data_IF_727745503997
#
_entry.id   IF_727745503997
#
_cell.length_a   1.000
_cell.length_b   1.000
_cell.length_c   1.000
_cell.angle_alpha   90.00
_cell.angle_beta   90.00
_cell.angle_gamma   90.00
#
_symmetry.space_group_name_H-M   'P 1'
#
loop_
_entity.id
_entity.type
_entity.pdbx_description
1 polymer ?
#
# COMPACT_ATOMS: atom_id res chain seq x y z
N UNK A 1 45.40 37.35 26.80
CA UNK A 1 45.73 37.40 25.61
C UNK A 1 46.02 35.72 25.46
N UNK A 2 45.30 34.70 25.98
CA UNK A 2 45.44 33.23 25.37
C UNK A 2 44.02 32.50 25.54
N UNK A 3 43.89 32.03 24.33
CA UNK A 3 43.08 31.18 23.46
C UNK A 3 42.88 31.16 22.07
N UNK A 4 43.92 30.21 21.23
CA UNK A 4 44.23 30.15 19.94
C UNK A 4 45.16 28.69 19.56
N UNK A 5 44.84 27.78 20.36
CA UNK A 5 45.44 26.75 20.33
C UNK A 5 44.08 25.30 20.31
N UNK A 6 43.27 25.59 20.00
CA UNK A 6 42.11 24.20 19.67
C UNK A 6 41.70 24.00 18.19
N UNK A 7 42.57 23.95 17.36
CA UNK A 7 41.68 23.74 16.04
C UNK A 7 42.51 22.63 15.15
N UNK A 8 43.22 21.93 15.89
CA UNK A 8 44.94 21.51 15.01
C UNK A 8 44.50 19.72 15.45
N UNK A 9 44.37 19.53 16.46
CA UNK A 9 44.06 18.10 17.07
C UNK A 9 42.82 17.18 16.27
N UNK A 10 41.56 17.86 16.03
CA UNK A 10 40.55 17.15 15.44
C UNK A 10 41.05 16.70 13.84
N UNK A 11 41.82 17.34 13.03
CA UNK A 11 42.38 16.79 11.67
C UNK A 11 42.94 16.22 11.44
N UNK A 12 43.89 15.28 12.63
CA UNK A 12 45.05 14.11 12.62
C UNK A 12 44.28 12.36 12.51
N UNK A 13 42.88 12.73 12.99
CA UNK A 13 42.24 11.11 12.83
C UNK A 13 41.15 10.59 11.59
N UNK A 14 41.38 11.38 10.21
CA UNK A 14 40.92 10.93 9.06
C UNK A 14 41.90 10.47 8.54
N UNK A 15 42.95 9.82 8.82
CA UNK A 15 44.12 8.94 7.76
C UNK A 15 44.94 7.70 8.86
N UNK A 16 43.45 7.26 9.16
CA UNK A 16 43.80 5.88 9.14
C UNK A 16 43.51 4.92 8.60
N UNK A 17 44.01 4.01 7.52
CA UNK A 17 43.72 2.86 6.59
C UNK A 17 42.71 2.76 6.10
N UNK A 18 43.13 3.11 4.33
CA UNK A 18 42.07 1.75 3.66
C UNK A 18 42.46 0.72 3.36
N UNK A 19 42.01 -0.46 4.22
CA UNK A 19 42.09 -1.43 4.48
C UNK A 19 40.23 -1.69 4.49
N UNK A 20 40.24 -2.47 3.30
CA UNK A 20 38.71 -2.62 2.96
C UNK A 20 38.17 -3.35 4.15
N UNK A 21 37.41 -3.51 4.79
CA UNK A 21 37.39 -4.40 6.08
C UNK A 21 36.48 -5.20 5.42
N UNK A 22 37.03 -6.71 5.63
CA UNK A 22 36.60 -7.75 5.56
C UNK A 22 34.87 -7.89 5.25
N UNK A 23 34.37 -8.89 4.11
CA UNK A 23 33.23 -8.53 3.67
C UNK A 23 32.75 -9.74 4.38
N UNK A 24 31.61 -9.40 5.12
CA UNK A 24 30.62 -10.11 6.07
C UNK A 24 30.07 -10.93 5.93
N UNK A 25 30.16 -12.36 5.15
CA UNK A 25 29.35 -13.49 3.88
C UNK A 25 27.61 -12.88 5.07
N UNK A 26 28.43 -13.67 5.90
CA UNK A 26 26.76 -14.28 7.20
C UNK A 26 25.72 -12.71 7.21
N UNK A 27 26.29 -11.61 7.37
CA UNK A 27 25.17 -10.76 7.42
C UNK A 27 24.96 -9.96 6.19
N UNK A 28 25.49 -10.67 4.82
CA UNK A 28 25.17 -10.72 3.40
C UNK A 28 24.39 -11.67 2.98
N UNK A 29 24.57 -12.58 3.66
CA UNK A 29 23.06 -13.77 3.04
C UNK A 29 22.22 -13.47 4.31
N UNK A 30 22.23 -12.96 5.06
CA UNK A 30 20.71 -12.60 6.01
C UNK A 30 20.14 -11.73 5.22
N UNK A 31 20.78 -10.18 5.09
CA UNK A 31 20.35 -9.40 4.38
C UNK A 31 19.68 -9.59 3.14
N UNK A 32 20.39 -10.60 2.29
CA UNK A 32 19.85 -10.99 0.78
C UNK A 32 18.81 -12.09 0.74
N UNK A 33 18.76 -12.64 1.46
CA UNK A 33 17.38 -13.83 1.29
C UNK A 33 16.50 -13.24 2.63
N UNK A 34 16.64 -12.88 3.84
CA UNK A 34 15.82 -12.69 4.95
C UNK A 34 14.84 -11.68 3.97
N UNK A 35 13.17 -12.36 4.18
CA UNK A 35 11.55 -12.02 4.09
C UNK A 35 12.19 -10.27 4.90
N UNK A 36 12.26 -10.38 6.08
CA UNK A 36 12.08 -9.62 6.64
C UNK A 36 12.56 -8.22 6.55
N UNK A 37 14.13 -8.17 6.07
CA UNK A 37 15.22 -7.47 5.86
C UNK A 37 14.82 -6.76 4.17
N UNK A 38 14.54 -7.96 3.17
CA UNK A 38 13.67 -7.06 1.80
C UNK A 38 12.18 -6.08 2.23
N UNK A 39 11.37 -6.66 2.81
CA UNK A 39 10.31 -5.79 3.33
C UNK A 39 10.52 -4.37 4.25
N UNK A 40 11.51 -4.22 4.88
CA UNK A 40 12.22 -3.41 5.80
C UNK A 40 12.70 -2.25 4.64
N UNK A 41 13.58 -2.91 3.72
CA UNK A 41 14.08 -2.16 2.61
C UNK A 41 12.92 -0.88 1.63
N UNK A 42 12.16 -2.25 1.53
CA UNK A 42 10.97 -1.49 0.96
C UNK A 42 9.93 -0.61 1.26
N UNK A 43 9.97 -0.46 2.69
CA UNK A 43 9.02 0.65 3.94
C UNK A 43 10.30 1.60 3.61
N UNK A 44 11.48 1.64 4.05
CA UNK A 44 12.06 2.58 4.14
C UNK A 44 12.53 3.25 2.71
N UNK A 45 12.63 2.89 1.68
CA UNK A 45 12.33 3.42 0.27
C UNK A 45 11.01 3.97 -0.03
N UNK A 46 9.96 3.52 0.40
CA UNK A 46 8.64 4.48 0.13
C UNK A 46 8.82 5.93 1.46
N UNK A 47 9.08 5.33 2.30
CA UNK A 47 9.24 6.69 3.10
C UNK A 47 10.46 7.73 2.72
N UNK A 48 10.91 7.12 2.03
CA UNK A 48 12.64 8.08 1.65
C UNK A 48 11.57 8.61 0.43
N UNK A 49 11.03 7.73 -0.34
CA UNK A 49 9.99 8.70 -1.75
C UNK A 49 8.87 10.05 -1.15
N UNK A 50 8.17 9.38 0.61
CA UNK A 50 7.17 10.57 0.49
C UNK A 50 7.61 11.47 1.17
N UNK A 51 8.63 11.49 1.95
CA UNK A 51 10.28 12.82 2.44
C UNK A 51 10.65 12.95 1.07
N UNK A 52 10.63 12.88 0.50
CA UNK A 52 11.10 13.64 -0.94
C UNK A 52 10.44 14.51 -1.66
N UNK A 53 8.89 13.85 -1.58
CA UNK A 53 7.96 14.04 -2.45
C UNK A 53 6.89 15.86 -1.24
N UNK A 54 7.61 15.70 -0.24
CA UNK A 54 7.24 16.65 0.68
C UNK A 54 8.39 17.84 0.27
N UNK A 55 9.64 17.45 0.63
CA UNK A 55 9.94 18.85 0.40
C UNK A 55 9.98 19.65 -0.89
N UNK A 56 9.84 18.27 -2.37
CA UNK A 56 9.95 18.64 -3.04
C UNK A 56 8.79 19.90 -3.62
N UNK A 57 7.63 19.62 -2.87
CA UNK A 57 6.46 20.15 -2.86
C UNK A 57 6.55 21.87 -2.03
N UNK A 58 7.85 21.65 -0.48
CA UNK A 58 7.45 22.96 -0.21
C UNK A 58 8.87 23.80 -0.94
N UNK A 59 9.66 23.48 -1.58
CA UNK A 59 10.38 23.91 -2.76
C UNK A 59 9.39 24.71 -3.81
N UNK A 60 8.62 24.01 -4.28
CA UNK A 60 7.22 24.30 -5.23
C UNK A 60 6.55 25.29 -4.94
N UNK A 61 6.71 25.62 -3.62
CA UNK A 61 5.35 26.11 -3.23
C UNK A 61 5.94 27.68 -2.84
N UNK A 62 7.36 27.65 -2.17
CA UNK A 62 8.23 28.59 -2.25
C UNK A 62 8.66 29.31 -3.65
N UNK A 63 8.73 28.55 -4.51
CA UNK A 63 8.89 29.14 -5.81
C UNK A 63 7.91 29.76 -6.33
N UNK A 64 6.75 29.22 -6.21
CA UNK A 64 5.25 29.82 -6.64
C UNK A 64 5.08 31.57 -5.74
N UNK A 65 5.56 31.26 -4.64
CA UNK A 65 5.36 32.93 -3.50
C UNK A 65 6.30 33.28 -4.54
N UNK A 66 7.70 33.67 -4.77
CA UNK A 66 8.24 34.52 -5.88
C UNK A 66 8.27 34.79 -7.18
N UNK A 67 7.29 33.87 -7.68
CA UNK A 67 6.78 34.23 -9.29
C UNK A 67 5.22 34.91 -9.29
N UNK A 68 4.90 35.57 -8.13
CA UNK A 68 3.64 36.18 -7.94
C UNK A 68 3.98 37.78 -8.52
N UNK A 69 3.89 37.80 -10.52
CA UNK A 69 3.53 39.15 -10.81
C UNK A 69 2.73 39.74 -10.47
N UNK A 70 2.74 41.19 -9.70
CA UNK A 70 0.93 42.07 -9.79
C UNK A 70 0.66 42.16 -10.77
N UNK A 71 -1.14 41.74 -10.91
CA UNK A 71 -1.63 41.92 -11.97
C UNK A 71 -1.87 43.05 -11.74
N UNK A 72 -1.32 44.54 -12.21
CA UNK A 72 -1.86 45.58 -12.77
C UNK A 72 -1.84 45.55 -14.07
N UNK A 73 -3.56 45.85 -14.43
CA UNK A 73 -4.27 46.18 -15.90
C UNK A 73 -4.98 46.65 -15.87
N UNK A 74 -5.70 47.96 -16.07
CA UNK A 74 -6.69 48.82 -15.93
C UNK A 74 -7.71 48.51 -17.50
N UNK A 75 -8.72 49.24 -17.37
CA UNK A 75 -9.99 48.55 -17.91
C UNK A 75 -9.99 49.42 -19.40
N UNK A 76 -10.53 48.37 -20.34
CA UNK A 76 -11.52 49.15 -21.52
C UNK A 76 -12.35 47.98 -21.75
N UNK A 77 -13.61 48.10 -22.30
CA UNK A 77 -14.86 47.77 -22.88
C UNK A 77 -15.09 47.50 -24.41
N UNK A 78 -15.69 46.20 -24.62
CA UNK A 78 -16.77 46.57 -25.93
C UNK A 78 -17.57 45.12 -25.75
N UNK A 79 -18.77 45.29 -26.23
CA UNK A 79 -19.54 44.17 -25.91
C UNK A 79 -19.18 42.72 -27.33
N UNK A 80 -20.05 41.59 -26.90
CA UNK A 80 -21.04 40.57 -28.04
C UNK A 80 -20.87 39.41 -27.16
N UNK A 81 -22.06 38.79 -27.56
CA UNK A 81 -22.87 38.02 -27.76
C UNK A 81 -22.77 36.84 -26.47
N UNK A 82 -23.72 36.11 -26.12
CA UNK A 82 -24.43 35.34 -25.14
C UNK A 82 -23.35 34.31 -24.86
N UNK A 83 -22.68 33.56 -24.86
CA UNK A 83 -21.91 32.69 -24.44
C UNK A 83 -21.57 32.36 -23.18
N UNK A 84 -21.83 30.94 -22.84
CA UNK A 84 -22.10 30.79 -21.33
C UNK A 84 -20.16 31.04 -20.91
N UNK A 85 -20.18 31.55 -19.57
CA UNK A 85 -18.40 32.33 -19.40
C UNK A 85 -18.15 30.75 -18.91
N UNK A 86 -16.96 31.28 -19.82
CA UNK A 86 -15.86 29.91 -19.68
C UNK A 86 -15.23 30.00 -18.82
N UNK A 87 -15.68 28.46 -18.04
CA UNK A 87 -14.60 28.31 -16.99
C UNK A 87 -13.49 28.65 -16.22
N UNK A 88 -12.74 28.77 -15.55
CA UNK A 88 -11.70 28.93 -15.18
C UNK A 88 -10.86 27.86 -15.01
N UNK A 89 -9.77 27.40 -16.10
CA UNK A 89 -8.83 26.48 -16.01
C UNK A 89 -8.64 25.37 -14.09
N UNK A 90 -8.33 27.17 -13.91
CA UNK A 90 -8.30 26.77 -11.90
C UNK A 90 -9.65 25.89 -11.84
N UNK A 91 -10.86 26.17 -11.87
CA UNK A 91 -12.11 25.35 -11.59
C UNK A 91 -12.06 24.32 -12.11
N UNK A 92 -11.83 23.96 -13.96
CA UNK A 92 -11.79 22.72 -13.93
C UNK A 92 -11.29 22.12 -13.22
N UNK A 93 -9.79 22.03 -13.10
CA UNK A 93 -8.86 21.39 -12.59
C UNK A 93 -9.11 21.21 -11.08
N UNK A 94 -10.04 21.84 -10.31
CA UNK A 94 -10.98 21.30 -8.50
C UNK A 94 -11.61 20.78 -9.04
N UNK A 95 -12.34 20.54 -10.34
CA UNK A 95 -13.60 19.83 -10.34
C UNK A 95 -12.95 18.11 -10.74
N UNK A 96 -12.06 18.33 -11.65
CA UNK A 96 -11.39 16.94 -12.17
C UNK A 96 -11.04 16.17 -10.39
N UNK A 97 -10.23 17.30 -9.68
CA UNK A 97 -9.43 16.90 -8.23
C UNK A 97 -10.05 16.21 -7.82
N UNK A 98 -11.95 16.70 -7.23
CA UNK A 98 -13.17 16.44 -6.75
C UNK A 98 -12.98 15.09 -7.20
N UNK A 99 -13.81 14.61 -8.84
CA UNK A 99 -14.48 13.40 -9.68
C UNK A 99 -12.95 12.24 -8.43
N UNK A 100 -11.51 12.75 -9.35
CA UNK A 100 -10.16 11.51 -8.92
C UNK A 100 -10.63 11.01 -7.42
N UNK A 101 -11.28 12.16 -6.39
CA UNK A 101 -11.18 11.59 -5.21
C UNK A 101 -12.04 11.10 -4.72
N UNK A 102 -13.44 11.24 -5.50
CA UNK A 102 -14.64 10.54 -5.19
C UNK A 102 -14.77 8.97 -5.74
N UNK A 103 -13.87 8.88 -6.89
CA UNK A 103 -13.57 7.54 -7.45
C UNK A 103 -12.67 6.75 -6.49
N UNK A 104 -11.26 7.42 -6.12
CA UNK A 104 -10.38 6.48 -5.44
C UNK A 104 -11.37 6.42 -4.35
N UNK A 105 -12.25 7.07 -3.53
CA UNK A 105 -12.89 6.57 -2.33
C UNK A 105 -13.97 5.35 -2.49
N UNK A 106 -14.54 5.44 -3.80
CA UNK A 106 -15.37 4.04 -4.08
C UNK A 106 -14.78 2.88 -4.34
N UNK A 107 -13.36 3.30 -4.85
CA UNK A 107 -12.50 1.98 -5.65
C UNK A 107 -12.30 1.34 -4.29
N UNK A 108 -11.75 1.96 -3.02
CA UNK A 108 -11.82 1.71 -1.99
C UNK A 108 -13.11 0.56 -1.35
N UNK A 109 -14.06 1.69 -1.31
CA UNK A 109 -14.76 1.19 -0.76
C UNK A 109 -15.34 -0.40 -1.40
N UNK A 110 -15.66 -0.95 -2.66
CA UNK A 110 -15.69 -1.90 -3.55
C UNK A 110 -14.91 -2.93 -2.92
N UNK A 111 -13.33 -2.50 -3.02
CA UNK A 111 -12.33 -3.99 -2.58
C UNK A 111 -11.90 -4.06 -1.02
N UNK A 112 -12.94 -3.13 -0.51
CA UNK A 112 -12.75 -3.47 0.73
C UNK A 112 -14.48 -4.58 0.98
N UNK A 113 -15.42 -4.26 0.57
CA UNK A 113 -16.62 -5.50 0.30
C UNK A 113 -16.38 -6.43 -0.51
N UNK A 114 -15.66 -6.80 -1.71
CA UNK A 114 -15.09 -8.24 -2.47
C UNK A 114 -14.40 -8.89 -1.70
N UNK A 115 -13.55 -8.13 -0.46
CA UNK A 115 -12.06 -8.68 0.20
C UNK A 115 -13.32 -9.26 1.34
N UNK A 116 -13.86 -8.37 2.26
CA UNK A 116 -14.85 -9.22 3.35
C UNK A 116 -15.66 -10.51 2.79
N UNK A 117 -16.17 -9.95 1.71
CA UNK A 117 -17.07 -11.15 0.81
C UNK A 117 -16.31 -12.85 0.38
N UNK A 118 -14.99 -12.36 0.40
CA UNK A 118 -14.41 -13.53 -0.07
C UNK A 118 -14.02 -14.10 1.33
N UNK A 119 -13.58 -13.24 2.98
CA UNK A 119 -13.38 -13.57 3.53
C UNK A 119 -14.29 -14.32 4.25
N UNK A 120 -15.53 -14.25 4.01
CA UNK A 120 -16.91 -14.79 4.50
C UNK A 120 -16.68 -16.00 3.89
N UNK A 121 -16.95 -16.15 2.51
CA UNK A 121 -16.97 -17.26 1.93
C UNK A 121 -15.90 -18.51 1.96
N UNK A 122 -14.77 -18.11 2.28
CA UNK A 122 -13.70 -18.69 2.65
C UNK A 122 -14.23 -19.08 4.09
N UNK A 123 -14.33 -18.65 5.20
CA UNK A 123 -14.96 -19.13 6.52
C UNK A 123 -16.01 -20.16 6.69
N UNK A 124 -17.03 -19.54 5.55
CA UNK A 124 -17.72 -21.12 5.74
C UNK A 124 -17.91 -22.05 4.87
N UNK A 125 -16.83 -21.62 3.34
CA UNK A 125 -15.61 -23.44 3.30
C UNK A 125 -15.22 -24.08 4.47
N UNK A 126 -14.35 -23.02 5.39
CA UNK A 126 -13.74 -24.05 6.38
C UNK A 126 -14.94 -24.83 7.26
N UNK A 127 -15.44 -24.06 7.74
CA UNK A 127 -16.81 -24.36 8.47
C UNK A 127 -17.39 -25.62 8.22
N UNK A 128 -17.97 -25.87 6.53
CA UNK A 128 -18.24 -27.00 6.53
C UNK A 128 -17.24 -27.86 6.32
N UNK A 129 -16.00 -27.89 5.53
CA UNK A 129 -15.11 -29.15 5.56
C UNK A 129 -14.68 -29.23 6.87
N UNK A 130 -14.72 -28.92 8.09
CA UNK A 130 -14.29 -29.58 9.49
C UNK A 130 -15.83 -29.95 9.87
N UNK A 131 -16.97 -29.52 9.76
CA UNK A 131 -18.21 -30.54 10.20
C UNK A 131 -17.85 -31.80 9.35
N UNK A 132 -18.24 -31.83 7.90
CA UNK A 132 -17.91 -32.79 7.06
C UNK A 132 -16.69 -33.75 7.70
N UNK A 133 -15.84 -33.44 7.80
CA UNK A 133 -14.34 -33.62 8.42
C UNK A 133 -14.92 -34.91 9.61
N UNK A 134 -15.45 -33.50 10.53
CA UNK A 134 -15.33 -34.63 11.88
C UNK A 134 -16.68 -35.77 11.91
N UNK A 135 -17.89 -35.49 10.99
CA UNK A 135 -18.94 -36.75 10.52
C UNK A 135 -17.97 -38.07 10.19
N UNK A 136 -17.39 -37.43 8.71
CA UNK A 136 -16.91 -38.25 8.18
C UNK A 136 -15.62 -39.04 8.46
N UNK A 137 -14.53 -38.85 9.58
CA UNK A 137 -13.90 -38.86 10.33
C UNK A 137 -14.17 -39.61 11.89
N UNK A 138 -15.24 -39.95 12.25
CA UNK A 138 -15.92 -41.13 13.55
C UNK A 138 -15.24 -42.46 12.69
N UNK A 139 -14.84 -43.13 14.44
CA UNK A 139 -14.84 -44.88 14.22
C UNK A 139 -15.42 -45.01 15.61
N UNK A 140 -15.76 -46.57 15.96
CA UNK A 140 -16.45 -47.35 16.21
C UNK A 140 -15.21 -47.48 17.32
N UNK A 141 -15.83 -48.46 18.17
CA UNK A 141 -14.58 -48.68 19.45
C UNK A 141 -13.72 -49.39 18.86
N UNK A 142 -13.71 -50.51 18.07
CA UNK A 142 -12.95 -51.00 17.03
C UNK A 142 -11.91 -50.36 16.34
N UNK A 143 -12.56 -49.06 15.91
CA UNK A 143 -11.70 -48.38 15.14
C UNK A 143 -12.13 -48.53 13.66
N UNK A 144 -13.02 -48.95 13.08
CA UNK A 144 -13.58 -49.23 12.19
C UNK A 144 -14.38 -47.82 11.77
N UNK A 145 -14.50 -47.29 10.29
CA UNK A 145 -15.50 -45.69 10.38
C UNK A 145 -16.95 -45.86 10.25
N UNK A 146 -17.35 -45.00 10.99
CA UNK A 146 -19.16 -45.11 11.12
C UNK A 146 -19.41 -44.83 10.07
N UNK A 147 -19.92 -46.05 9.61
CA UNK A 147 -20.88 -45.98 7.91
C UNK A 147 -21.91 -45.66 7.99
N UNK A 148 -22.91 -44.97 8.78
CA UNK A 148 -24.25 -44.51 9.05
C UNK A 148 -23.83 -42.75 8.13
N UNK A 149 -22.86 -42.06 9.02
CA UNK A 149 -22.95 -40.67 8.43
C UNK A 149 -22.47 -40.87 6.63
N UNK A 150 -21.31 -41.93 6.33
CA UNK A 150 -20.81 -42.02 4.52
C UNK A 150 -22.17 -42.65 3.73
N UNK A 151 -22.79 -43.08 4.24
CA UNK A 151 -24.01 -43.81 3.43
C UNK A 151 -25.23 -42.80 3.35
N UNK A 152 -25.20 -41.75 4.27
CA UNK A 152 -26.41 -40.77 3.79
C UNK A 152 -25.74 -39.55 2.76
N UNK A 153 -24.30 -39.38 2.98
CA UNK A 153 -23.86 -38.66 2.08
C UNK A 153 -23.51 -39.31 0.62
N UNK A 154 -23.32 -40.60 0.79
CA UNK A 154 -23.48 -40.97 -0.25
C UNK A 154 -25.20 -41.12 -1.24
N UNK A 155 -26.13 -41.09 -0.52
CA UNK A 155 -27.54 -41.28 -0.86
C UNK A 155 -28.00 -39.64 -1.64
N UNK A 156 -27.18 -39.01 -0.45
CA UNK A 156 -26.83 -37.43 -1.00
C UNK A 156 -26.77 -36.91 -2.56
N UNK A 157 -25.47 -37.63 -2.78
CA UNK A 157 -24.80 -37.30 -4.10
C UNK A 157 -25.60 -38.27 -5.30
N UNK A 158 -26.23 -39.36 -4.96
CA UNK A 158 -27.19 -39.80 -5.78
C UNK A 158 -28.36 -39.13 -5.90
N UNK A 159 -29.11 -38.73 -5.09
CA UNK A 159 -30.51 -37.95 -5.61
C UNK A 159 -29.98 -36.54 -5.99
N UNK A 160 -28.59 -35.96 -5.52
CA UNK A 160 -28.05 -34.83 -6.43
C UNK A 160 -27.68 -35.12 -7.57
N UNK A 161 -27.44 -36.55 -7.97
CA UNK A 161 -27.34 -36.81 -9.77
C UNK A 161 -28.11 -37.27 -10.23
N UNK A 162 -29.30 -37.83 -9.75
CA UNK A 162 -31.10 -38.01 -10.38
C UNK A 162 -31.74 -36.72 -10.04
N UNK A 163 -31.29 -35.76 -9.60
CA UNK A 163 -32.69 -34.28 -9.55
C UNK A 163 -31.84 -33.59 -11.20
N UNK A 164 -30.54 -33.37 -10.92
CA UNK A 164 -30.01 -32.77 -11.85
C UNK A 164 -29.48 -33.40 -13.73
#
# INVERSE_FOLDING_TARGET
MKSSIQGISNRKQMKEGNEKKPFNKKKYRLQKYSNKYKIKQWEERKKKAILRSFYKQIDKDQQRNLKKPSVFKDDNQNEHTTQPPKKSAFYKAKQEYLRKKDEKCKQKEETLRVKAEREEALKKYKEKKMQTYKKLSKKTKTGQPVMKDRLEMLLEKIQQQVSM
#
